data_IF_535255950100
#
_entry.id   IF_535255950100
#
_cell.length_a   1.000
_cell.length_b   1.000
_cell.length_c   1.000
_cell.angle_alpha   90.00
_cell.angle_beta   90.00
_cell.angle_gamma   90.00
#
_symmetry.space_group_name_H-M   'P 1'
#
loop_
_entity.id
_entity.type
_entity.pdbx_description
1 polymer ?
#
# COMPACT_ATOMS: atom_id res chain seq x y z
N UNK A 1 -12.37 28.27 9.61
CA UNK A 1 -11.80 26.95 9.08
C UNK A 1 -10.70 27.06 9.13
N UNK A 2 -10.32 26.08 10.01
CA UNK A 2 -8.89 25.23 10.00
C UNK A 2 -7.71 25.40 9.00
N UNK A 3 -6.66 25.73 8.53
CA UNK A 3 -5.87 25.76 7.53
C UNK A 3 -5.90 23.76 7.60
N UNK A 4 -5.92 23.48 6.10
CA UNK A 4 -5.42 22.35 5.93
C UNK A 4 -4.17 22.27 6.30
N UNK A 5 -3.58 20.76 6.80
CA UNK A 5 -1.94 20.66 7.54
C UNK A 5 -1.42 20.14 5.63
N UNK A 6 0.15 20.80 5.57
CA UNK A 6 0.67 20.57 4.10
C UNK A 6 2.15 19.25 5.02
N UNK A 7 2.12 18.37 3.66
CA UNK A 7 3.16 17.40 3.93
C UNK A 7 4.27 17.68 2.77
N UNK A 8 5.18 18.31 3.64
CA UNK A 8 6.56 18.58 2.56
C UNK A 8 7.35 17.84 2.24
N UNK A 9 8.07 17.28 1.48
CA UNK A 9 9.18 16.16 1.61
C UNK A 9 10.30 17.24 0.98
N UNK A 10 11.41 16.67 2.17
CA UNK A 10 12.95 17.93 2.00
C UNK A 10 14.03 16.71 1.31
N UNK A 11 14.74 17.10 0.45
CA UNK A 11 15.78 16.69 -0.14
C UNK A 11 17.33 17.38 1.06
N UNK A 12 18.39 16.53 1.28
CA UNK A 12 19.55 17.29 1.68
C UNK A 12 20.21 17.66 0.69
N UNK A 13 20.92 18.71 0.68
CA UNK A 13 22.02 19.04 0.25
C UNK A 13 23.44 18.45 0.16
N UNK A 14 24.70 18.90 -0.13
CA UNK A 14 25.98 18.44 0.17
C UNK A 14 26.11 19.76 0.75
N UNK A 15 25.98 20.51 0.66
CA UNK A 15 26.12 21.86 1.59
C UNK A 15 25.62 22.11 3.15
N UNK A 16 24.72 21.13 2.97
CA UNK A 16 23.85 20.53 4.09
C UNK A 16 22.64 21.63 4.54
N UNK A 17 22.22 22.33 3.25
CA UNK A 17 21.13 23.17 3.40
C UNK A 17 19.80 22.00 2.71
N UNK A 18 18.81 22.16 2.66
CA UNK A 18 17.63 21.80 2.12
C UNK A 18 16.84 22.13 0.88
N UNK A 19 16.05 21.37 0.17
CA UNK A 19 15.60 21.75 -1.07
C UNK A 19 13.86 21.11 -0.55
N UNK A 20 12.56 21.83 -0.87
CA UNK A 20 11.63 20.94 -1.24
C UNK A 20 11.62 20.46 -2.25
N UNK A 21 11.18 18.82 -2.12
CA UNK A 21 11.20 18.55 -3.25
C UNK A 21 9.52 17.95 -3.73
N UNK A 22 8.99 18.10 -3.07
CA UNK A 22 7.30 17.57 -3.30
C UNK A 22 6.25 18.41 -2.22
N UNK A 23 5.56 18.81 -2.33
CA UNK A 23 4.43 19.16 -1.26
C UNK A 23 3.26 18.29 -2.20
N UNK A 24 2.40 17.86 -0.35
CA UNK A 24 0.91 16.98 -0.45
C UNK A 24 -0.30 17.99 0.56
N UNK A 25 -0.93 17.47 0.41
CA UNK A 25 -2.19 17.63 1.60
C UNK A 25 -1.98 16.94 2.79
N UNK A 26 -2.25 16.99 4.00
CA UNK A 26 -2.19 15.75 4.88
C UNK A 26 -3.45 14.63 4.58
N UNK A 27 -4.24 15.47 3.51
CA UNK A 27 -5.60 14.09 2.98
C UNK A 27 -5.20 13.79 2.08
N UNK A 28 -4.55 14.03 1.31
CA UNK A 28 -3.28 13.17 0.34
C UNK A 28 -3.39 11.54 0.95
N UNK A 29 -3.00 12.00 2.44
CA UNK A 29 -2.56 10.43 2.76
C UNK A 29 -3.61 9.85 3.94
N UNK A 30 -4.73 10.51 3.33
CA UNK A 30 -5.88 9.83 4.71
C UNK A 30 -5.89 9.85 6.01
N UNK A 31 -4.75 11.15 6.25
CA UNK A 31 -4.11 11.32 7.58
C UNK A 31 -3.06 10.74 8.28
N UNK A 32 -2.51 9.59 7.12
CA UNK A 32 -1.45 8.83 7.38
C UNK A 32 -0.02 8.97 6.73
N UNK A 33 0.35 10.11 8.02
CA UNK A 33 1.66 10.43 7.89
C UNK A 33 2.89 9.50 7.35
N UNK A 34 3.53 9.15 6.20
CA UNK A 34 4.98 8.47 6.12
C UNK A 34 5.98 8.72 7.18
N UNK A 35 5.97 7.64 8.16
CA UNK A 35 7.37 7.74 9.18
C UNK A 35 8.62 7.12 8.51
N UNK A 36 9.68 7.64 9.36
CA UNK A 36 11.12 6.72 9.29
C UNK A 36 11.22 5.34 9.02
N UNK A 37 11.75 5.27 7.71
CA UNK A 37 12.02 3.55 6.99
C UNK A 37 11.11 3.52 6.08
N UNK A 38 9.83 4.11 5.84
CA UNK A 38 8.85 4.15 4.91
C UNK A 38 9.53 4.51 3.35
N UNK A 39 9.01 3.92 2.58
CA UNK A 39 9.33 4.48 0.96
C UNK A 39 7.90 4.69 0.15
N UNK A 40 8.32 6.23 -0.31
CA UNK A 40 7.75 6.72 -0.97
C UNK A 40 7.79 6.44 -2.36
N UNK A 41 7.39 6.00 -3.32
CA UNK A 41 7.18 5.97 -5.16
C UNK A 41 6.19 6.84 -5.73
N UNK A 42 6.89 7.52 -6.19
CA UNK A 42 6.32 9.10 -6.73
C UNK A 42 6.72 9.42 -8.02
N UNK A 43 6.06 9.94 -9.40
CA UNK A 43 6.28 10.55 -10.72
C UNK A 43 6.25 11.89 -10.80
N UNK A 44 7.29 12.53 -10.11
CA UNK A 44 7.26 13.70 -10.55
C UNK A 44 7.35 14.16 -11.57
N UNK A 45 6.16 15.06 -12.20
CA UNK A 45 6.18 15.69 -13.52
C UNK A 45 6.05 14.72 -14.91
N UNK A 46 5.73 13.59 -14.88
CA UNK A 46 5.86 12.31 -15.77
C UNK A 46 6.76 11.99 -16.31
N UNK A 47 8.30 12.27 -15.83
CA UNK A 47 9.61 11.64 -16.22
C UNK A 47 9.59 10.36 -16.30
N UNK A 48 9.64 9.87 -14.70
CA UNK A 48 10.00 8.57 -14.45
C UNK A 48 9.77 8.23 -12.98
N UNK A 49 9.50 7.12 -12.45
CA UNK A 49 9.25 6.85 -11.29
C UNK A 49 10.55 7.32 -10.54
N UNK A 50 10.53 8.20 -9.27
CA UNK A 50 11.48 8.16 -8.39
C UNK A 50 10.88 7.96 -7.03
N UNK A 51 11.95 6.88 -5.95
CA UNK A 51 11.99 6.57 -5.00
C UNK A 51 12.36 7.17 -3.59
N UNK A 52 12.14 7.22 -2.56
CA UNK A 52 12.68 8.48 -1.63
C UNK A 52 12.21 7.22 -0.97
N UNK A 53 13.20 7.66 0.51
CA UNK A 53 12.99 6.60 1.60
C UNK A 53 13.18 7.68 2.75
N UNK A 54 12.11 7.79 3.82
CA UNK A 54 12.20 8.41 4.58
C UNK A 54 13.03 8.29 5.52
N UNK A 55 13.77 9.72 6.14
CA UNK A 55 14.59 9.10 6.95
C UNK A 55 14.13 9.68 8.80
N UNK A 56 13.82 10.80 8.35
CA UNK A 56 13.15 11.75 9.70
C UNK A 56 11.84 12.33 9.31
N UNK A 57 10.98 12.74 10.52
CA UNK A 57 9.56 13.16 10.34
C UNK A 57 9.46 14.67 11.64
N UNK A 58 9.21 15.59 10.93
CA UNK A 58 8.95 16.70 12.12
C UNK A 58 8.01 17.35 11.72
N UNK A 59 7.23 17.39 12.93
CA UNK A 59 5.84 18.73 13.17
C UNK A 59 6.12 20.04 12.98
N UNK A 60 6.21 20.88 12.14
CA UNK A 60 6.39 21.86 11.67
C UNK A 60 5.38 22.89 12.47
N UNK A 61 5.52 23.64 13.54
CA UNK A 61 4.26 25.10 13.62
C UNK A 61 5.06 25.85 14.50
N UNK A 62 5.17 27.22 13.54
CA UNK A 62 5.25 28.53 13.81
C UNK A 62 4.16 29.02 14.40
N UNK A 63 4.24 29.66 15.74
CA UNK A 63 3.22 30.14 16.84
C UNK A 63 1.94 31.40 15.76
N UNK A 64 1.99 31.37 14.79
CA UNK A 64 0.60 32.05 13.98
C UNK A 64 -0.20 31.26 12.80
N UNK A 65 0.52 30.74 12.02
CA UNK A 65 -0.57 29.59 11.22
C UNK A 65 0.23 29.01 10.32
N UNK A 66 1.31 28.52 9.82
CA UNK A 66 2.09 27.70 9.36
C UNK A 66 2.46 26.48 10.33
N UNK A 67 1.50 25.22 9.52
CA UNK A 67 2.00 24.05 10.34
C UNK A 67 1.63 22.86 9.48
N UNK A 68 2.54 21.85 9.76
CA UNK A 68 2.32 20.94 8.99
C UNK A 68 3.78 20.00 9.36
N UNK A 69 4.00 18.41 8.59
CA UNK A 69 4.72 18.35 8.59
C UNK A 69 6.23 18.21 7.03
N UNK A 70 7.23 18.23 7.95
CA UNK A 70 8.11 18.25 7.04
C UNK A 70 9.12 16.50 7.21
N UNK A 71 8.99 16.31 5.48
CA UNK A 71 10.06 14.51 5.87
C UNK A 71 10.87 14.87 5.61
N UNK A 72 11.76 14.45 5.92
CA UNK A 72 13.29 14.47 5.34
C UNK A 72 13.45 13.23 4.58
N UNK A 73 14.03 13.38 3.34
CA UNK A 73 13.71 12.22 2.49
C UNK A 73 15.44 12.20 1.87
N UNK A 74 15.72 10.77 1.82
CA UNK A 74 16.71 10.65 0.70
C UNK A 74 16.63 9.52 -0.65
N UNK A 75 16.97 9.94 -1.93
CA UNK A 75 17.11 9.37 -2.99
C UNK A 75 17.43 7.88 -2.84
N UNK A 76 16.75 6.90 -2.94
CA UNK A 76 17.05 5.58 -3.65
C UNK A 76 17.57 5.36 -4.79
N UNK A 77 18.64 5.45 -4.92
CA UNK A 77 19.89 5.48 -6.38
C UNK A 77 19.48 3.96 -6.68
N UNK A 78 19.18 3.17 -6.97
CA UNK A 78 18.92 1.69 -7.45
C UNK A 78 17.78 0.80 -6.69
N UNK A 79 16.43 0.96 -7.27
CA UNK A 79 15.46 0.27 -7.01
C UNK A 79 14.76 -0.34 -8.24
N UNK A 80 15.28 -1.12 -9.30
CA UNK A 80 14.52 -1.69 -10.22
C UNK A 80 13.57 -2.19 -10.10
N UNK A 81 13.03 -3.28 -8.89
CA UNK A 81 12.04 -3.63 -8.51
C UNK A 81 10.88 -2.56 -7.88
N UNK A 82 11.47 -1.22 -7.73
CA UNK A 82 10.53 -0.65 -7.11
C UNK A 82 9.85 0.07 -8.60
N UNK A 83 10.62 0.35 -9.79
CA UNK A 83 10.44 1.42 -10.76
C UNK A 83 9.30 0.02 -11.62
N UNK A 84 9.48 -0.97 -11.62
CA UNK A 84 8.53 -2.09 -12.36
C UNK A 84 7.43 -2.62 -11.51
N UNK A 85 7.39 -2.56 -9.77
CA UNK A 85 6.06 -2.36 -9.25
C UNK A 85 5.69 -1.12 -9.29
N UNK A 86 5.66 0.02 -9.58
CA UNK A 86 5.43 1.07 -9.82
C UNK A 86 4.45 1.74 -11.41
N UNK A 87 5.38 0.93 -12.63
CA UNK A 87 4.37 0.71 -13.88
C UNK A 87 3.19 -0.39 -14.09
N UNK A 88 3.55 -1.39 -12.85
CA UNK A 88 2.34 -2.46 -12.82
C UNK A 88 1.37 -1.68 -11.93
N UNK A 89 1.35 -1.02 -10.70
CA UNK A 89 0.40 -0.27 -10.35
C UNK A 89 -0.22 0.80 -11.21
N UNK A 90 0.28 1.46 -11.64
CA UNK A 90 -0.08 2.25 -12.99
C UNK A 90 -0.97 1.64 -14.27
N UNK A 91 -0.71 0.39 -14.06
CA UNK A 91 -1.11 -0.51 -15.20
C UNK A 91 -2.70 -1.11 -14.79
N UNK A 92 -2.29 -1.60 -13.65
CA UNK A 92 -3.49 -2.32 -12.70
C UNK A 92 -4.29 -0.89 -12.62
N UNK A 93 -4.28 0.32 -12.06
CA UNK A 93 -4.87 1.16 -11.57
C UNK A 93 -5.88 1.26 -12.72
N UNK A 94 -5.22 1.77 -14.06
CA UNK A 94 -6.10 1.79 -15.31
C UNK A 94 -6.95 0.63 -15.55
N UNK A 95 -6.78 -0.72 -15.70
CA UNK A 95 -7.39 -1.75 -15.36
C UNK A 95 -8.70 -1.71 -14.60
N UNK A 96 -8.57 -1.60 -13.12
CA UNK A 96 -9.56 -1.69 -12.30
C UNK A 96 -10.38 -0.05 -12.07
N UNK A 97 -10.07 0.98 -13.02
CA UNK A 97 -10.84 1.97 -13.57
C UNK A 97 -11.88 1.91 -14.62
N UNK A 98 -11.33 0.71 -15.50
CA UNK A 98 -12.01 0.43 -16.76
C UNK A 98 -13.26 -0.57 -16.21
N UNK A 99 -12.84 -1.32 -15.13
CA UNK A 99 -13.95 -2.48 -14.76
C UNK A 99 -14.58 -1.22 -13.98
N UNK A 100 -14.60 -0.23 -13.33
CA UNK A 100 -15.42 0.62 -12.72
C UNK A 100 -16.60 1.35 -13.48
N UNK A 101 -16.20 1.34 -14.45
CA UNK A 101 -16.63 1.69 -15.34
C UNK A 101 -17.42 0.94 -16.12
N UNK A 102 -17.48 -0.24 -15.78
CA UNK A 102 -18.22 -1.31 -16.78
C UNK A 102 -19.20 -1.79 -15.86
N UNK A 103 -20.39 -0.88 -15.51
CA UNK A 103 -21.53 -1.60 -14.46
C UNK A 103 -20.83 -2.11 -13.34
N UNK A 104 -21.38 -1.22 -12.23
CA UNK A 104 -20.75 -1.46 -10.48
C UNK A 104 -21.19 -3.33 -9.78
N UNK A 105 -22.29 -3.60 -11.11
CA UNK A 105 -22.66 -4.93 -10.67
C UNK A 105 -21.90 -6.10 -11.66
N UNK A 106 -20.60 -6.01 -12.18
CA UNK A 106 -20.22 -7.00 -12.77
C UNK A 106 -18.90 -7.48 -12.40
N UNK A 107 -18.53 -6.96 -11.37
CA UNK A 107 -17.15 -6.92 -10.33
C UNK A 107 -18.24 -8.22 -9.59
N UNK A 108 -17.69 -9.10 -10.22
CA UNK A 108 -17.57 -10.69 -8.89
C UNK A 108 -17.39 -10.69 -7.94
N UNK A 109 -16.03 -10.23 -7.93
CA UNK A 109 -15.33 -9.76 -6.57
C UNK A 109 -15.85 -9.38 -5.47
N UNK A 110 -16.98 -7.92 -6.02
CA UNK A 110 -17.96 -7.53 -4.88
C UNK A 110 -16.69 -6.77 -3.59
N UNK A 111 -17.16 -5.20 -3.53
CA UNK A 111 -16.84 -4.56 -2.84
C UNK A 111 -17.89 -5.19 -1.52
N UNK A 112 -17.14 -6.38 -0.55
CA UNK A 112 -17.97 -6.75 0.69
C UNK A 112 -17.90 -5.63 1.53
N UNK A 113 -18.88 -4.84 1.68
CA UNK A 113 -19.13 -3.84 2.72
C UNK A 113 -18.52 -4.22 4.16
N UNK A 114 -18.36 -3.37 4.76
CA UNK A 114 -18.13 -3.56 5.99
C UNK A 114 -18.88 -4.27 6.84
N UNK A 115 -20.26 -4.49 6.28
CA UNK A 115 -21.34 -5.11 7.29
C UNK A 115 -21.84 -6.47 6.53
N UNK A 116 -21.13 -6.77 5.37
CA UNK A 116 -21.32 -8.09 4.65
C UNK A 116 -20.11 -9.03 5.27
N UNK A 117 -19.04 -8.32 5.69
CA UNK A 117 -17.51 -9.00 5.70
C UNK A 117 -17.79 -9.93 7.07
N UNK A 118 -17.80 -11.45 6.94
CA UNK A 118 -18.12 -12.11 8.27
C UNK A 118 -17.26 -12.19 9.19
N UNK A 119 -17.96 -11.13 10.34
CA UNK A 119 -16.65 -11.24 11.42
C UNK A 119 -16.94 -12.55 12.80
N UNK A 120 -17.89 -13.64 12.04
CA UNK A 120 -18.16 -14.85 13.25
C UNK A 120 -16.93 -15.18 13.57
N UNK A 121 -16.02 -15.47 12.66
CA UNK A 121 -14.30 -15.66 13.39
C UNK A 121 -13.45 -14.80 14.40
N UNK A 122 -14.02 -13.90 14.61
CA UNK A 122 -13.49 -13.65 16.05
C UNK A 122 -14.58 -13.40 17.25
N UNK A 123 -15.50 -14.43 17.10
CA UNK A 123 -16.16 -14.72 18.59
C UNK A 123 -15.50 -16.48 18.62
N UNK A 124 -14.89 -16.20 20.01
CA UNK A 124 -14.39 -17.31 20.39
C UNK A 124 -15.35 -18.86 20.78
N UNK A 125 -16.56 -17.99 21.04
CA UNK A 125 -17.77 -19.82 20.44
C UNK A 125 -17.96 -19.99 18.88
N UNK A 126 -17.12 -19.13 17.86
CA UNK A 126 -16.91 -20.00 16.74
C UNK A 126 -16.01 -21.06 16.53
N UNK A 127 -15.22 -20.69 17.31
CA UNK A 127 -14.14 -22.02 17.07
C UNK A 127 -13.73 -22.73 18.29
N UNK A 128 -15.24 -23.74 17.84
CA UNK A 128 -15.51 -25.08 18.61
C UNK A 128 -14.71 -25.93 18.15
N UNK A 129 -14.30 -27.57 18.53
CA UNK A 129 -12.96 -28.53 18.30
C UNK A 129 -13.22 -28.69 16.85
N UNK A 130 -15.06 -29.25 16.83
CA UNK A 130 -15.17 -30.12 15.84
C UNK A 130 -15.17 -28.64 14.28
N UNK A 131 -15.19 -27.28 14.54
CA UNK A 131 -14.65 -26.44 13.45
C UNK A 131 -13.28 -26.64 12.84
N UNK A 132 -12.33 -26.04 14.42
CA UNK A 132 -11.03 -26.69 14.33
C UNK A 132 -10.42 -27.62 13.58
N UNK A 133 -11.28 -28.72 13.60
CA UNK A 133 -11.03 -30.17 12.94
C UNK A 133 -11.52 -30.52 11.55
N UNK A 134 -12.87 -29.80 11.30
CA UNK A 134 -12.86 -30.01 9.75
C UNK A 134 -12.48 -28.74 8.69
N UNK A 135 -11.14 -27.61 9.49
CA UNK A 135 -10.45 -26.62 8.60
C UNK A 135 -9.44 -27.28 9.04
N UNK A 136 -8.86 -28.25 9.94
CA UNK A 136 -7.93 -28.90 9.25
C UNK A 136 -7.98 -30.25 8.46
N UNK A 137 -9.11 -30.92 8.22
CA UNK A 137 -9.70 -32.02 6.90
C UNK A 137 -9.48 -30.61 5.92
N UNK A 138 -9.57 -29.88 6.21
CA UNK A 138 -9.74 -28.95 4.45
C UNK A 138 -8.29 -28.38 4.04
N UNK A 139 -7.62 -28.24 5.13
CA UNK A 139 -6.22 -27.56 4.72
C UNK A 139 -5.46 -29.03 4.48
N UNK A 140 -5.29 -30.21 4.73
CA UNK A 140 -4.67 -31.28 4.40
C UNK A 140 -5.03 -31.73 3.32
N UNK A 141 -6.70 -31.71 2.95
CA UNK A 141 -6.88 -31.96 1.48
C UNK A 141 -6.76 -30.99 0.34
N UNK A 142 -6.43 -30.06 0.71
CA UNK A 142 -5.98 -28.76 0.04
C UNK A 142 -4.22 -28.91 -0.47
N UNK A 143 -3.74 -29.22 0.67
CA UNK A 143 -2.25 -29.96 0.67
C UNK A 143 -2.11 -30.46 -0.27
N UNK A 144 -2.51 -31.97 -0.35
CA UNK A 144 -2.73 -32.86 -0.97
C UNK A 144 -3.04 -32.97 -1.86
N UNK A 145 -3.94 -32.21 -2.43
CA UNK A 145 -4.25 -31.65 -3.87
C UNK A 145 -3.24 -31.28 -4.62
N UNK A 146 -2.32 -30.11 -4.13
CA UNK A 146 -1.17 -29.77 -4.44
C UNK A 146 -0.02 -30.82 -4.84
N UNK A 147 0.06 -30.80 -3.61
CA UNK A 147 1.24 -32.38 -4.00
C UNK A 147 1.25 -33.17 -4.82
N UNK A 148 -0.12 -33.95 -5.04
CA UNK A 148 -0.64 -34.55 -6.23
C UNK A 148 -0.73 -34.27 -7.54
N UNK A 149 -1.09 -32.89 -8.12
CA UNK A 149 -0.91 -31.68 -8.59
C UNK A 149 0.96 -31.33 -9.17
N UNK A 150 1.69 -31.78 -8.73
CA UNK A 150 2.78 -31.02 -8.98
C UNK A 150 3.33 -32.15 -9.16
N UNK A 151 3.40 -33.48 -9.01
CA UNK A 151 3.98 -34.67 -9.18
C UNK A 151 3.05 -35.54 -10.53
N UNK A 152 2.40 -34.73 -11.03
CA UNK A 152 1.65 -35.18 -12.09
C UNK A 152 2.50 -34.21 -13.16
N UNK A 153 2.76 -33.45 -12.92
CA UNK A 153 3.58 -32.51 -13.73
C UNK A 153 4.89 -32.91 -13.83
N UNK A 154 5.69 -33.01 -12.86
CA UNK A 154 7.01 -33.81 -12.94
C UNK A 154 6.94 -35.43 -14.06
N UNK A 155 5.61 -35.96 -14.01
CA UNK A 155 5.82 -37.05 -15.00
C UNK A 155 5.51 -37.16 -16.25
N UNK A 156 5.56 -35.79 -16.61
CA UNK A 156 4.56 -35.03 -18.17
C UNK A 156 5.89 -34.13 -18.77
N UNK A 157 7.46 -34.43 -17.65
CA UNK A 157 8.10 -33.72 -18.40
C UNK A 157 9.26 -34.88 -18.99
#
# INVERSE_FOLDING_TARGET
MDPELEVRLYGRHEDGGFETLIAYTAKYFDGNIPIPGDTIVTCPGSVALVSYRVIDRYFITDGFFDRGWALLVERVAKAPDLAELGRQWVEDTKFFNELQDEDPNQWKGGWISPEKLDRSNRDPAYWTFERKELLRQEREARVAAMSAGEKAQEKNE
#
